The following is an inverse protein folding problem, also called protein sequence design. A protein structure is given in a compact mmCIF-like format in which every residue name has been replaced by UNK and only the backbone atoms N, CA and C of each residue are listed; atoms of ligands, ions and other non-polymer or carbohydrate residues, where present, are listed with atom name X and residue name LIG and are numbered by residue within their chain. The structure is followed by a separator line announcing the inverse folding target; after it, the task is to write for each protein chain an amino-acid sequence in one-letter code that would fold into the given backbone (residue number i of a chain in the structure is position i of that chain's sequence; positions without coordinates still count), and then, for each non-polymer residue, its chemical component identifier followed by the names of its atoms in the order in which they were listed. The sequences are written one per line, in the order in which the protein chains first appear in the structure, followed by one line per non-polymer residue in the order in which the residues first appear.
data_IF_829129611578
#
_entry.id   IF_829129611578
#
_cell.length_a   1.000
_cell.length_b   1.000
_cell.length_c   1.000
_cell.angle_alpha   90.00
_cell.angle_beta   90.00
_cell.angle_gamma   90.00
#
_symmetry.space_group_name_H-M   'P 1'
#
loop_
_entity.id
_entity.type
_entity.pdbx_description
1 polymer ?
#
# COMPACT_ATOMS: atom_id res chain seq x y z
N UNK A 1 0.43 -18.71 26.46
CA UNK A 1 1.42 -18.87 25.40
C UNK A 1 1.97 -17.15 25.50
N UNK A 2 3.98 -17.90 25.21
CA UNK A 2 4.71 -17.05 26.01
C UNK A 2 4.91 -15.71 25.01
N UNK A 3 5.47 -14.25 25.04
CA UNK A 3 5.49 -14.16 24.10
C UNK A 3 7.18 -13.77 23.71
N UNK A 4 7.45 -13.97 22.35
CA UNK A 4 8.12 -13.90 21.71
C UNK A 4 9.13 -12.77 21.03
N UNK A 5 9.99 -12.29 21.81
CA UNK A 5 10.70 -11.36 21.20
C UNK A 5 10.98 -10.94 19.91
N UNK A 6 11.85 -12.45 19.39
CA UNK A 6 11.98 -12.82 18.43
C UNK A 6 11.36 -12.51 17.19
N UNK A 7 10.35 -13.09 17.43
CA UNK A 7 9.04 -12.48 16.46
C UNK A 7 8.54 -11.22 16.01
N UNK A 8 8.86 -10.30 16.98
CA UNK A 8 8.28 -8.63 16.94
C UNK A 8 10.25 -8.29 15.55
N UNK A 9 10.95 -8.79 16.04
CA UNK A 9 12.25 -8.05 15.79
C UNK A 9 12.06 -8.54 14.12
N UNK A 10 11.92 -9.76 14.01
CA UNK A 10 11.82 -10.71 12.65
C UNK A 10 10.66 -9.85 11.91
N UNK A 11 9.71 -9.37 12.87
CA UNK A 11 8.48 -8.28 11.49
C UNK A 11 8.92 -7.30 11.37
N UNK A 12 9.94 -6.00 12.39
CA UNK A 12 10.26 -5.44 12.04
C UNK A 12 11.19 -5.11 10.94
N UNK A 13 12.03 -6.10 11.04
CA UNK A 13 12.81 -6.26 10.01
C UNK A 13 12.50 -6.96 8.54
N UNK A 14 11.43 -7.26 8.27
CA UNK A 14 9.97 -8.01 7.31
C UNK A 14 9.66 -6.44 6.76
N UNK A 15 8.79 -5.40 7.56
CA UNK A 15 8.49 -4.02 7.38
C UNK A 15 9.89 -2.83 7.13
N UNK A 16 10.70 -3.34 7.62
CA UNK A 16 11.66 -2.11 6.58
C UNK A 16 12.09 -2.83 5.79
N UNK A 17 12.69 -3.90 5.18
CA UNK A 17 12.85 -4.03 4.10
C UNK A 17 11.45 -4.12 2.74
N UNK A 18 10.38 -4.36 3.30
CA UNK A 18 8.98 -4.05 2.25
C UNK A 18 9.44 -2.43 2.50
N UNK A 19 9.21 -1.43 3.26
CA UNK A 19 9.48 -0.21 3.66
C UNK A 19 10.90 0.13 1.91
N UNK A 20 11.86 -0.53 1.98
CA UNK A 20 13.01 -0.33 1.45
C UNK A 20 12.71 -0.29 0.41
N UNK A 21 11.62 -1.41 0.05
CA UNK A 21 11.88 -2.02 -1.42
C UNK A 21 10.33 -1.07 -2.34
N UNK A 22 9.31 -0.32 -1.30
CA UNK A 22 8.26 0.21 -1.79
C UNK A 22 6.88 -0.97 -2.20
N UNK A 23 7.16 -2.06 -1.93
CA UNK A 23 6.21 -2.69 -2.42
C UNK A 23 4.73 -3.03 -1.21
N UNK A 24 3.87 -1.90 -2.00
CA UNK A 24 2.67 -1.94 -1.30
C UNK A 24 2.19 -3.20 -1.62
N UNK A 25 2.12 -4.27 -1.80
CA UNK A 25 1.28 -5.57 -1.95
C UNK A 25 1.90 -6.49 -0.68
N UNK A 26 3.34 -6.48 -0.86
CA UNK A 26 4.07 -7.08 0.42
C UNK A 26 3.94 -6.43 1.94
N UNK A 27 3.44 -5.20 1.72
CA UNK A 27 2.87 -4.59 2.81
C UNK A 27 1.39 -4.69 3.27
N UNK A 28 0.84 -5.62 2.30
CA UNK A 28 -0.81 -5.55 3.25
C UNK A 28 -1.20 -6.73 3.30
N UNK A 29 -0.04 -7.93 2.67
CA UNK A 29 0.25 -9.36 3.44
C UNK A 29 0.70 -9.32 4.30
N UNK A 30 1.47 -8.43 4.98
CA UNK A 30 1.95 -8.51 6.03
C UNK A 30 1.47 -7.58 7.84
N UNK A 31 0.81 -6.68 7.22
CA UNK A 31 -0.49 -5.82 7.65
C UNK A 31 -1.16 -7.58 8.63
N UNK A 32 -1.43 -8.31 7.37
CA UNK A 32 -2.47 -9.40 7.64
C UNK A 32 -1.81 -10.25 9.29
N UNK A 33 -0.41 -10.30 9.06
CA UNK A 33 0.42 -11.11 9.52
C UNK A 33 0.40 -10.48 11.14
N UNK A 34 0.36 -9.20 11.22
CA UNK A 34 0.88 -8.24 12.49
C UNK A 34 -0.69 -8.26 13.07
N UNK A 35 -1.87 -8.10 12.63
CA UNK A 35 -3.26 -8.48 13.21
C UNK A 35 -3.38 -9.77 13.45
N UNK A 36 -2.86 -10.27 12.89
CA UNK A 36 -2.64 -12.24 13.72
C UNK A 36 -1.97 -12.16 14.88
N UNK A 37 -0.74 -11.21 14.85
CA UNK A 37 -0.21 -11.53 15.96
C UNK A 37 -0.56 -10.54 17.20
N UNK A 38 -1.19 -11.52 17.98
CA UNK A 38 -2.54 -11.31 18.92
C UNK A 38 -1.46 -10.31 20.49
N UNK A 39 -0.87 -9.41 20.18
CA UNK A 39 -0.57 -7.95 21.01
C UNK A 39 -1.48 -8.08 22.39
N UNK A 40 -2.35 -8.55 22.82
CA UNK A 40 -3.41 -8.54 23.58
C UNK A 40 -2.95 -9.62 25.21
N UNK A 41 -1.89 -10.82 24.78
CA UNK A 41 -1.51 -11.25 25.70
C UNK A 41 -0.44 -11.19 26.35
N UNK A 42 0.28 -9.94 26.40
CA UNK A 42 1.67 -9.50 26.67
C UNK A 42 0.85 -8.80 28.50
N UNK A 43 1.97 -9.09 29.57
CA UNK A 43 1.90 -8.63 30.67
C UNK A 43 2.49 -7.79 30.66
N UNK A 44 2.30 -6.64 32.11
CA UNK A 44 2.42 -5.38 32.31
C UNK A 44 4.15 -5.27 32.20
N UNK A 45 4.69 -6.29 33.02
CA UNK A 45 6.19 -6.75 33.08
C UNK A 45 6.91 -6.75 31.51
N UNK A 46 6.38 -7.93 30.71
CA UNK A 46 6.64 -8.05 29.18
C UNK A 46 6.52 -6.57 28.04
N UNK A 47 5.40 -5.80 28.47
CA UNK A 47 5.84 -4.32 28.10
C UNK A 47 6.95 -3.34 28.29
N UNK A 48 7.03 -3.80 29.47
CA UNK A 48 7.66 -2.47 29.94
C UNK A 48 9.44 -2.96 29.85
N UNK A 49 9.42 -4.23 29.62
CA UNK A 49 10.93 -4.70 29.22
C UNK A 49 11.05 -4.72 27.39
N UNK A 50 10.28 -4.79 27.02
CA UNK A 50 10.14 -4.84 25.38
C UNK A 50 9.58 -2.92 24.57
N UNK A 51 9.50 -2.49 25.89
CA UNK A 51 9.04 -1.12 25.04
C UNK A 51 9.67 -0.12 23.95
N UNK A 52 11.20 -0.29 24.00
CA UNK A 52 12.01 0.38 22.93
C UNK A 52 11.91 -0.52 21.65
N UNK A 53 11.55 -2.10 21.76
CA UNK A 53 11.51 -2.87 20.57
C UNK A 53 9.93 -2.20 19.83
N UNK A 54 8.87 -2.17 20.92
CA UNK A 54 7.60 -1.51 20.64
C UNK A 54 7.49 -0.79 19.80
N UNK A 55 8.02 0.46 20.66
CA UNK A 55 8.58 2.01 19.70
C UNK A 55 8.67 1.89 18.78
N UNK A 56 9.94 1.29 18.63
CA UNK A 56 10.95 0.84 17.08
C UNK A 56 9.83 0.57 15.72
N UNK A 57 8.81 -0.21 16.62
CA UNK A 57 7.75 -1.01 15.58
C UNK A 57 6.92 -0.34 15.20
N UNK A 58 6.10 0.03 16.13
CA UNK A 58 5.33 1.65 15.86
C UNK A 58 5.60 2.47 14.80
N UNK A 59 7.10 3.07 15.25
CA UNK A 59 8.00 3.99 14.34
C UNK A 59 7.91 3.21 12.83
N UNK A 60 8.14 2.36 12.59
CA UNK A 60 8.43 1.48 11.35
C UNK A 60 7.31 1.44 10.69
N UNK A 61 5.65 1.06 11.48
CA UNK A 61 4.39 1.24 10.93
C UNK A 61 4.32 2.79 10.39
N UNK A 62 4.13 3.44 11.33
CA UNK A 62 4.04 4.89 10.90
C UNK A 62 4.88 5.06 9.25
N UNK A 63 6.24 4.74 9.07
CA UNK A 63 7.35 4.95 8.25
C UNK A 63 5.58 4.07 6.86
N UNK A 64 5.50 3.10 7.11
CA UNK A 64 4.63 2.04 6.35
C UNK A 64 3.36 2.80 5.69
N UNK A 65 2.84 3.81 7.11
CA UNK A 65 1.52 3.93 6.49
C UNK A 65 1.47 5.40 5.95
N UNK A 66 2.89 6.59 5.82
CA UNK A 66 3.03 7.33 4.77
C UNK A 66 3.47 6.86 3.46
N UNK A 67 3.88 5.72 3.25
CA UNK A 67 3.89 5.14 2.30
C UNK A 67 2.92 5.01 1.10
N UNK A 68 1.55 4.17 1.93
CA UNK A 68 0.71 3.95 1.42
C UNK A 68 -0.20 4.92 1.63
N UNK A 69 -0.39 6.12 2.33
CA UNK A 69 -0.78 7.28 1.71
C UNK A 69 -0.37 8.12 0.40
N UNK A 70 1.10 8.47 0.28
CA UNK A 70 1.87 8.95 -0.79
C UNK A 70 0.87 7.98 -2.36
N UNK A 71 1.26 6.30 -2.20
CA UNK A 71 0.96 5.98 -2.94
C UNK A 71 -0.31 5.77 -3.65
N UNK A 72 -1.29 5.85 -2.88
CA UNK A 72 -2.55 6.14 -2.89
C UNK A 72 -3.14 7.08 -3.78
N UNK A 73 -2.46 8.56 -3.02
CA UNK A 73 -2.44 9.72 -3.80
C UNK A 73 -2.07 9.33 -5.33
N UNK A 74 -1.00 8.83 -5.77
CA UNK A 74 -0.48 8.40 -7.31
C UNK A 74 -1.49 8.20 -7.69
N UNK A 75 -2.10 7.03 -7.40
CA UNK A 75 -3.35 6.16 -8.10
C UNK A 75 -4.75 7.02 -8.11
N UNK A 76 -5.03 7.74 -7.38
CA UNK A 76 -5.98 8.76 -7.75
C UNK A 76 -5.89 9.95 -8.58
N UNK A 77 -4.58 10.37 -8.79
CA UNK A 77 -3.96 10.99 -9.71
C UNK A 77 -3.86 10.40 -10.83
N UNK A 78 -3.12 9.18 -11.10
CA UNK A 78 -3.26 8.88 -12.64
C UNK A 78 -5.07 8.33 -13.00
N UNK A 79 -5.77 8.02 -12.05
CA UNK A 79 -7.37 7.97 -12.39
C UNK A 79 -7.69 8.71 -13.11
N UNK A 80 -7.86 9.86 -12.10
CA UNK A 80 -8.49 11.47 -12.64
C UNK A 80 -7.67 12.04 -13.99
N UNK A 81 -6.52 11.43 -14.04
CA UNK A 81 -5.74 12.08 -15.06
C UNK A 81 -6.45 11.11 -16.39
N UNK A 82 -6.94 10.12 -16.72
CA UNK A 82 -7.31 8.81 -17.15
C UNK A 82 -8.68 9.56 -17.69
N UNK A 83 -9.58 9.40 -16.84
CA UNK A 83 -11.12 10.17 -16.61
C UNK A 83 -10.66 11.45 -17.32
N UNK A 84 -9.89 12.22 -17.32
CA UNK A 84 -9.80 13.57 -18.11
C UNK A 84 -10.03 13.18 -19.90
N UNK A 85 -9.00 12.39 -19.98
CA UNK A 85 -8.28 11.66 -21.27
C UNK A 85 -9.36 10.92 -21.95
N UNK A 86 -10.10 10.30 -21.08
CA UNK A 86 -11.57 9.25 -21.70
C UNK A 86 -12.89 10.12 -22.73
N UNK A 87 -12.91 11.42 -22.30
CA UNK A 87 -13.39 11.72 -23.60
C UNK A 87 -13.21 12.19 -24.61
N UNK A 88 -11.86 12.77 -24.59
CA UNK A 88 -11.13 13.28 -25.81
C UNK A 88 -10.75 12.08 -26.71
N UNK A 89 -10.46 10.33 -26.04
CA UNK A 89 -10.13 9.44 -27.08
C UNK A 89 -11.94 9.05 -27.64
N UNK A 90 -12.72 8.69 -26.80
CA UNK A 90 -14.08 8.75 -27.70
C UNK A 90 -14.27 9.80 -28.42
N UNK A 91 -14.16 10.72 -28.41
CA UNK A 91 -14.60 11.95 -29.46
C UNK A 91 -13.79 11.19 -30.69
N UNK A 92 -11.86 11.35 -30.43
CA UNK A 92 -11.10 10.93 -31.74
C UNK A 92 -11.80 9.60 -32.16
N UNK A 93 -12.34 8.79 -31.51
CA UNK A 93 -12.77 7.89 -32.38
C UNK A 93 -13.77 7.39 -32.97
N UNK A 94 -14.99 8.84 -32.44
CA UNK A 94 -15.97 8.88 -33.38
C UNK A 94 -15.69 9.54 -34.74
N UNK A 95 -15.06 10.54 -34.41
CA UNK A 95 -14.51 11.38 -35.58
C UNK A 95 -13.71 10.28 -36.53
N UNK A 96 -12.97 9.55 -36.11
CA UNK A 96 -11.78 8.27 -37.13
C UNK A 96 -13.39 7.33 -37.88
N UNK A 97 -14.49 6.81 -37.01
CA UNK A 97 -15.85 5.88 -37.57
C UNK A 97 -16.41 7.41 -39.17
N UNK A 98 -16.84 8.13 -38.34
CA UNK A 98 -17.60 9.41 -39.44
C UNK A 98 -16.52 9.54 -40.46
N UNK A 99 -14.85 9.89 -40.67
CA UNK A 99 -14.15 9.68 -41.71
C UNK A 99 -13.98 8.71 -42.78
N UNK A 100 -14.61 7.26 -42.12
CA UNK A 100 -14.36 5.94 -42.61
C UNK A 100 -15.82 6.03 -43.46
N UNK A 101 -16.75 6.34 -43.06
CA UNK A 101 -18.21 6.38 -43.42
C UNK A 101 -18.01 7.31 -44.47
N UNK A 102 -17.73 8.88 -44.59
CA UNK A 102 -17.38 9.57 -45.76
C UNK A 102 -16.55 9.04 -46.64
N UNK A 103 -15.61 8.66 -46.36
CA UNK A 103 -14.53 8.06 -47.67
C UNK A 103 -15.07 6.51 -48.29
N UNK A 104 -16.71 6.25 -47.46
CA UNK A 104 -17.12 5.12 -48.55
C UNK A 104 -17.75 5.08 -49.22
N UNK A 105 -18.27 6.15 -49.32
CA UNK A 105 -19.33 7.05 -50.27
C UNK A 105 -18.85 7.91 -51.36
N UNK A 106 -17.60 8.19 -51.28
CA UNK A 106 -16.54 8.74 -52.72
C UNK A 106 -16.19 7.38 -53.81
#
# INVERSE_FOLDING_TARGET
MQFDPASIEQLDRELNQIIMLKDVAALTELDKRIRAFNSRALTAQELKANQALLQRFADTIAKAQALIREERQKAREALNQSKRKRPQVKQNISKMRRYHEVNKLE
#
